data_IF_203547968730
#
_entry.id   IF_203547968730
#
_cell.length_a   1.000
_cell.length_b   1.000
_cell.length_c   1.000
_cell.angle_alpha   90.00
_cell.angle_beta   90.00
_cell.angle_gamma   90.00
#
_symmetry.space_group_name_H-M   'P 1'
#
loop_
_entity.id
_entity.type
_entity.pdbx_description
1 polymer ?
#
# COMPACT_ATOMS: atom_id res chain seq x y z
N UNK A 1 25.34 14.87 0.96
CA UNK A 1 24.05 13.90 0.18
C UNK A 1 22.70 14.02 0.55
N UNK A 2 22.06 14.20 -0.93
CA UNK A 2 20.82 13.86 -0.67
C UNK A 2 19.95 12.68 -0.89
N UNK A 3 20.09 12.04 0.09
CA UNK A 3 19.34 10.67 0.26
C UNK A 3 18.24 10.65 -0.74
N UNK A 4 17.52 9.71 -1.43
CA UNK A 4 16.61 9.28 -2.03
C UNK A 4 16.20 8.95 -0.79
N UNK A 5 14.15 9.52 -0.78
CA UNK A 5 13.74 9.15 0.37
C UNK A 5 13.41 7.49 0.18
N UNK A 6 13.10 6.39 1.04
CA UNK A 6 12.82 5.18 0.96
C UNK A 6 11.10 5.07 -0.01
N UNK A 7 11.02 4.35 -0.60
CA UNK A 7 9.47 4.03 -1.02
C UNK A 7 9.09 2.76 -0.84
N UNK A 8 7.46 2.71 -0.09
CA UNK A 8 7.37 1.75 0.55
C UNK A 8 6.22 1.27 -0.09
N UNK A 9 5.90 0.48 -1.34
CA UNK A 9 5.05 -0.22 -1.62
C UNK A 9 3.97 -1.00 -0.44
N UNK A 10 2.69 -0.64 -0.59
CA UNK A 10 1.60 -0.82 -0.07
C UNK A 10 0.80 -2.07 -0.98
N UNK A 11 0.62 -2.95 -0.62
CA UNK A 11 0.08 -3.70 -2.09
C UNK A 11 -1.17 -4.65 -1.54
N UNK A 12 -2.35 -5.32 -1.94
CA UNK A 12 -3.15 -5.83 -1.59
C UNK A 12 -4.43 -6.30 -2.24
N UNK A 13 -5.35 -7.24 -1.57
CA UNK A 13 -6.62 -7.11 -2.14
C UNK A 13 -7.61 -5.85 -1.79
N UNK A 14 -8.65 -6.07 -2.77
CA UNK A 14 -9.54 -4.73 -2.31
C UNK A 14 -10.39 -5.22 -1.23
N UNK A 15 -10.26 -3.68 -0.42
CA UNK A 15 -10.72 -4.13 0.45
C UNK A 15 -10.21 -4.66 2.02
N UNK A 16 -8.43 -4.98 1.77
CA UNK A 16 -8.15 -5.65 2.76
C UNK A 16 -7.39 -4.53 3.65
N UNK A 17 -8.12 -3.63 3.61
CA UNK A 17 -6.97 -2.43 4.53
C UNK A 17 -6.19 -1.72 4.22
N UNK A 18 -5.71 -1.52 3.21
CA UNK A 18 -4.16 -0.13 2.65
C UNK A 18 -4.71 0.78 3.35
N UNK A 19 -5.82 1.58 2.95
CA UNK A 19 -5.80 2.86 3.17
C UNK A 19 -5.40 2.94 4.91
N UNK A 20 -6.44 2.23 5.63
CA UNK A 20 -6.29 1.90 6.63
C UNK A 20 -4.87 2.12 7.74
N UNK A 21 -3.82 1.48 6.66
CA UNK A 21 -2.82 0.92 7.42
C UNK A 21 -1.70 2.56 7.05
N UNK A 22 -2.14 2.35 5.68
CA UNK A 22 -1.70 4.44 5.32
C UNK A 22 -1.88 5.37 5.96
N UNK A 23 -3.06 5.32 6.66
CA UNK A 23 -3.41 6.58 7.42
C UNK A 23 -2.49 6.28 8.70
N UNK A 24 -2.55 4.86 9.40
CA UNK A 24 -1.83 4.87 10.48
C UNK A 24 -0.56 5.40 10.92
N UNK A 25 0.19 4.51 9.65
CA UNK A 25 2.04 5.09 9.41
C UNK A 25 2.25 6.17 9.24
N UNK A 26 1.30 6.86 8.34
CA UNK A 26 1.42 8.76 8.28
C UNK A 26 1.39 9.71 9.62
N UNK A 27 -0.11 8.44 10.38
CA UNK A 27 -0.22 9.67 11.91
C UNK A 27 0.86 9.12 12.90
N UNK A 28 1.96 7.79 13.06
CA UNK A 28 2.49 6.90 13.76
C UNK A 28 3.99 8.13 13.33
N UNK A 29 4.03 8.37 11.92
CA UNK A 29 5.64 8.74 11.62
C UNK A 29 5.85 10.01 11.08
N UNK A 30 4.81 10.66 10.65
CA UNK A 30 4.76 12.41 10.26
C UNK A 30 5.57 13.14 11.02
N UNK A 31 5.56 13.22 12.76
CA UNK A 31 6.20 13.92 13.18
C UNK A 31 7.86 13.66 13.55
N UNK A 32 8.13 12.58 12.69
CA UNK A 32 9.49 12.57 13.13
C UNK A 32 10.42 12.38 11.91
N UNK A 33 9.37 12.02 10.80
CA UNK A 33 9.87 11.61 9.39
C UNK A 33 9.50 12.60 8.46
N UNK A 34 9.68 13.27 7.61
CA UNK A 34 9.56 14.00 6.44
C UNK A 34 8.87 12.78 5.66
N UNK A 35 7.70 12.96 5.38
CA UNK A 35 7.11 12.19 4.33
C UNK A 35 5.93 12.61 3.58
N UNK A 36 5.34 11.22 2.52
CA UNK A 36 4.77 11.69 1.56
C UNK A 36 3.87 10.03 0.68
N UNK A 37 2.84 10.54 0.26
CA UNK A 37 1.61 9.64 -0.06
C UNK A 37 1.54 9.29 -1.69
N UNK A 38 1.49 8.30 -2.26
CA UNK A 38 1.31 8.30 -3.56
C UNK A 38 -0.04 7.03 -3.46
N UNK A 39 -1.43 7.51 -3.69
CA UNK A 39 -2.74 6.20 -3.76
C UNK A 39 -3.11 6.14 -4.96
N UNK A 40 -3.39 5.05 -5.47
CA UNK A 40 -3.53 4.34 -6.87
C UNK A 40 -4.98 3.82 -6.64
N UNK A 41 -5.85 4.14 -7.68
CA UNK A 41 -7.55 3.99 -7.99
C UNK A 41 -7.22 3.83 -9.37
N UNK A 42 -8.31 2.73 -9.57
CA UNK A 42 -8.52 2.72 -11.30
C UNK A 42 -9.44 3.94 -11.94
N UNK A 43 -10.32 4.39 -11.27
CA UNK A 43 -11.53 5.36 -11.74
C UNK A 43 -11.69 6.40 -11.23
N UNK A 44 -10.71 6.46 -9.62
CA UNK A 44 -11.20 7.51 -8.61
C UNK A 44 -10.29 8.22 -7.91
N UNK A 45 -10.18 9.10 -7.05
CA UNK A 45 -9.08 9.41 -6.33
C UNK A 45 -9.74 9.15 -4.71
N UNK A 46 -10.70 8.10 -4.54
CA UNK A 46 -11.05 8.20 -3.51
C UNK A 46 -10.25 7.91 -2.03
N UNK A 47 -9.09 7.32 -1.94
CA UNK A 47 -8.35 6.94 -0.78
C UNK A 47 -7.58 8.07 -0.79
N UNK A 48 -7.21 9.16 -1.99
CA UNK A 48 -6.02 10.37 -1.75
C UNK A 48 -7.33 11.58 -1.14
N UNK A 49 -8.36 11.35 -0.99
CA UNK A 49 -9.20 12.15 -0.60
C UNK A 49 -9.62 11.28 1.05
N UNK A 50 -9.94 10.24 1.16
CA UNK A 50 -9.87 9.74 1.94
C UNK A 50 -8.88 10.08 3.15
N UNK A 51 -7.73 9.82 2.70
CA UNK A 51 -6.30 10.06 3.39
C UNK A 51 -6.24 12.06 3.88
N UNK A 52 -6.65 13.01 3.21
CA UNK A 52 -6.91 14.29 3.09
C UNK A 52 -7.81 14.19 4.46
N UNK A 53 -9.43 14.36 4.14
CA UNK A 53 -10.06 13.98 4.86
C UNK A 53 -9.99 13.30 6.42
N UNK A 54 -8.68 12.25 6.84
CA UNK A 54 -8.96 11.83 7.78
C UNK A 54 -7.59 12.86 8.38
N UNK A 55 -6.98 13.81 7.91
CA UNK A 55 -5.78 14.60 8.28
C UNK A 55 -5.00 14.12 8.53
N UNK A 56 -4.52 12.51 7.30
CA UNK A 56 -2.93 11.93 7.34
C UNK A 56 -1.56 12.02 7.36
N UNK A 57 -2.04 13.44 6.34
CA UNK A 57 -0.89 15.11 6.04
C UNK A 57 -1.56 15.63 5.47
N UNK A 58 -0.62 17.37 5.23
CA UNK A 58 -0.93 18.31 4.22
C UNK A 58 -1.30 17.59 3.33
N UNK A 59 -2.65 18.26 2.65
CA UNK A 59 -2.76 17.67 1.41
C UNK A 59 -1.97 17.69 -0.17
N UNK A 60 -0.86 18.85 0.37
CA UNK A 60 -0.09 18.80 -0.70
C UNK A 60 1.03 17.30 -0.96
N UNK A 61 1.19 16.80 -0.23
CA UNK A 61 2.14 15.50 0.62
C UNK A 61 1.20 14.12 0.04
N UNK A 62 -0.09 14.51 -0.69
CA UNK A 62 -0.91 13.52 -0.99
C UNK A 62 -0.92 12.98 -2.67
N UNK A 63 -1.05 12.02 -3.84
CA UNK A 63 -0.84 12.34 -4.84
C UNK A 63 -2.13 11.21 -4.97
N UNK A 64 -2.99 11.41 -5.62
CA UNK A 64 -3.92 10.24 -6.36
C UNK A 64 -3.81 10.03 -7.52
N UNK A 65 -3.54 9.12 -7.87
CA UNK A 65 -2.88 8.34 -9.22
C UNK A 65 -4.17 7.86 -10.02
N UNK A 66 -5.06 8.31 -10.78
CA UNK A 66 -5.72 7.20 -11.53
C UNK A 66 -5.44 6.67 -12.70
N UNK A 67 -5.08 5.16 -12.31
CA UNK A 67 -4.13 4.23 -13.12
C UNK A 67 -5.02 3.93 -14.51
N UNK A 68 -6.54 4.08 -14.76
CA UNK A 68 -7.28 4.00 -16.12
C UNK A 68 -7.37 2.73 -16.44
N UNK A 69 -6.78 1.28 -15.67
CA UNK A 69 -6.62 -0.15 -16.03
C UNK A 69 -6.40 -0.94 -15.18
N UNK A 70 -6.04 -2.38 -15.03
CA UNK A 70 -5.50 -2.97 -14.58
C UNK A 70 -4.22 -2.43 -12.94
N UNK A 71 -4.22 -2.28 -11.48
CA UNK A 71 -3.52 -1.88 -10.72
C UNK A 71 -2.37 -2.30 -10.72
N UNK A 72 -2.26 -3.57 -11.00
CA UNK A 72 -0.77 -3.94 -11.23
C UNK A 72 0.36 -3.72 -12.36
N UNK A 73 -0.07 -3.41 -13.50
CA UNK A 73 0.21 -2.32 -14.96
C UNK A 73 1.12 -1.25 -14.12
N UNK A 74 0.06 -0.51 -13.58
CA UNK A 74 0.78 1.15 -13.12
C UNK A 74 1.71 0.62 -11.76
N UNK A 75 2.25 -0.70 -10.81
CA UNK A 75 3.28 -0.47 -10.25
C UNK A 75 4.23 -1.88 -10.52
N UNK A 76 4.01 -2.01 -11.38
CA UNK A 76 4.98 -3.23 -11.96
C UNK A 76 5.75 -3.21 -13.56
N UNK A 77 4.59 -3.14 -14.57
CA UNK A 77 4.67 -3.31 -16.14
C UNK A 77 5.08 -2.32 -16.32
N UNK A 78 4.33 -1.08 -15.82
CA UNK A 78 4.69 0.19 -16.39
C UNK A 78 4.27 1.05 -15.00
N UNK A 79 5.27 1.07 -14.58
CA UNK A 79 5.68 2.07 -13.33
C UNK A 79 5.67 3.82 -13.63
N UNK A 80 5.72 4.59 -15.06
CA UNK A 80 5.73 5.52 -15.18
C UNK A 80 4.98 6.48 -14.44
N UNK A 81 3.62 6.22 -14.20
CA UNK A 81 2.81 7.47 -13.65
C UNK A 81 3.08 7.27 -12.21
N UNK A 82 3.64 6.32 -11.54
CA UNK A 82 4.29 6.67 -9.99
C UNK A 82 5.42 7.07 -10.03
N UNK A 83 5.91 6.70 -10.68
CA UNK A 83 7.34 7.42 -10.68
C UNK A 83 7.47 8.75 -10.71
N UNK A 84 6.70 9.21 -11.79
CA UNK A 84 6.49 10.81 -11.74
C UNK A 84 5.49 10.92 -10.51
N UNK A 85 4.78 10.96 -10.20
CA UNK A 85 4.43 11.20 -9.29
C UNK A 85 5.32 11.20 -7.73
N UNK A 86 6.36 10.15 -7.37
CA UNK A 86 7.03 10.20 -6.57
C UNK A 86 8.49 11.26 -7.02
N UNK A 87 8.65 11.55 -8.42
CA UNK A 87 9.48 12.75 -8.72
C UNK A 87 8.51 13.95 -8.81
N UNK A 88 7.43 14.12 -8.86
CA UNK A 88 6.77 15.51 -8.58
C UNK A 88 6.72 15.98 -7.05
N UNK A 89 6.26 14.86 -5.95
CA UNK A 89 6.55 14.66 -4.34
C UNK A 89 8.04 15.50 -3.96
N UNK A 90 9.38 14.67 -4.44
CA UNK A 90 10.77 14.76 -4.24
C UNK A 90 11.01 16.23 -4.41
N UNK A 91 10.43 16.82 -6.07
CA UNK A 91 10.59 18.47 -5.73
C UNK A 91 9.74 19.46 -5.08
N UNK A 92 8.55 18.78 -5.20
CA UNK A 92 7.75 19.37 -4.03
C UNK A 92 8.18 19.87 -2.65
N UNK A 93 8.56 18.85 -2.06
CA UNK A 93 8.96 18.59 -0.45
C UNK A 93 10.60 18.05 -0.73
N UNK A 94 11.94 18.89 -1.04
CA UNK A 94 13.29 18.80 -0.67
C UNK A 94 13.43 18.24 0.57
N UNK A 95 14.21 16.81 0.56
CA UNK A 95 14.37 16.05 1.56
C UNK A 95 13.54 15.15 2.50
N UNK A 96 12.52 14.80 1.53
CA UNK A 96 11.71 13.37 1.72
C UNK A 96 12.59 11.99 2.70
N UNK A 97 12.32 11.58 3.69
CA UNK A 97 12.62 10.60 4.19
C UNK A 97 11.80 9.25 4.11
N UNK A 98 10.71 9.34 3.48
CA UNK A 98 9.57 7.91 2.84
C UNK A 98 8.84 8.35 2.17
N UNK A 99 8.46 7.84 1.13
CA UNK A 99 7.14 7.75 0.16
C UNK A 99 6.16 6.62 -0.06
N UNK A 100 5.05 6.41 0.45
CA UNK A 100 4.30 5.41 0.87
C UNK A 100 3.71 5.74 -0.71
N UNK A 101 3.75 4.07 -1.55
CA UNK A 101 3.04 4.18 -2.62
C UNK A 101 2.14 3.16 -2.73
N UNK A 102 0.81 3.31 -2.21
CA UNK A 102 -0.24 3.06 -2.43
C UNK A 102 -0.83 1.84 -3.39
N UNK A 103 -1.12 0.62 -3.57
CA UNK A 103 -1.62 0.26 -5.07
C UNK A 103 -3.11 0.49 -5.04
N UNK A 104 -3.84 0.60 -6.15
CA UNK A 104 -5.32 -0.52 -6.08
C UNK A 104 -5.31 -1.69 -5.38
N UNK A 105 -6.33 -2.30 -5.15
CA UNK A 105 -7.03 -3.19 -4.47
C UNK A 105 -6.90 -4.18 -5.97
N UNK A 106 -5.94 -5.53 -5.65
CA UNK A 106 -5.77 -5.89 -6.73
C UNK A 106 -5.78 -7.70 -6.80
N UNK A 107 -5.39 -8.92 -7.40
CA UNK A 107 -5.54 -9.85 -6.82
C UNK A 107 -3.99 -10.62 -6.17
N UNK A 108 -4.04 -11.47 -5.71
CA UNK A 108 -2.75 -11.89 -5.41
C UNK A 108 -1.47 -12.42 -6.09
N UNK A 109 -1.69 -12.09 -7.31
CA UNK A 109 -0.16 -11.95 -8.30
C UNK A 109 0.08 -10.90 -8.21
N UNK A 110 -0.33 -9.51 -7.70
CA UNK A 110 -0.09 -8.26 -7.89
C UNK A 110 0.93 -7.93 -7.09
N UNK A 111 2.36 -7.74 -7.33
CA UNK A 111 3.44 -7.28 -6.36
C UNK A 111 4.60 -6.21 -7.34
N UNK A 112 4.90 -5.14 -6.49
CA UNK A 112 5.51 -3.99 -7.18
C UNK A 112 6.63 -4.44 -7.88
N UNK A 113 7.31 -3.25 -9.19
CA UNK A 113 8.28 -3.59 -9.43
C UNK A 113 9.85 -2.79 -8.26
N UNK A 114 10.85 -3.66 -8.47
CA UNK A 114 11.88 -2.74 -7.67
C UNK A 114 12.32 -1.03 -7.64
N UNK A 115 11.74 -0.98 -8.98
CA UNK A 115 12.08 0.20 -9.86
C UNK A 115 11.09 1.11 -8.93
N UNK A 116 9.85 0.92 -8.40
CA UNK A 116 9.18 2.06 -7.55
C UNK A 116 8.85 1.25 -6.18
N UNK A 117 9.60 0.56 -5.68
CA UNK A 117 9.36 0.02 -4.41
C UNK A 117 10.72 -0.42 -4.02
N UNK A 118 11.12 0.02 -2.96
CA UNK A 118 12.19 -0.34 -2.20
C UNK A 118 12.12 -1.50 -0.76
N UNK A 119 10.77 -1.36 -0.22
CA UNK A 119 10.36 -2.30 0.24
C UNK A 119 8.61 -2.54 0.39
N UNK A 120 8.49 -3.94 0.20
CA UNK A 120 6.44 -3.80 0.04
C UNK A 120 6.04 -4.58 1.33
N UNK A 121 5.05 -4.04 1.47
CA UNK A 121 3.76 -4.38 2.49
C UNK A 121 2.80 -5.18 1.83
N UNK A 122 2.54 -6.64 2.05
CA UNK A 122 1.61 -6.68 1.66
C UNK A 122 0.36 -6.94 2.47
N UNK A 123 -1.26 -6.02 2.09
CA UNK A 123 -2.37 -6.44 3.14
C UNK A 123 -3.23 -7.68 2.51
N UNK A 124 -3.20 -8.55 3.64
CA UNK A 124 -4.48 -9.37 3.34
C UNK A 124 -5.65 -9.37 4.79
N UNK A 125 -6.69 -9.73 4.81
CA UNK A 125 -7.49 -9.84 5.59
C UNK A 125 -8.52 -10.79 6.23
N UNK A 126 -8.72 -11.56 7.34
CA UNK A 126 -8.96 -11.96 7.89
C UNK A 126 -10.81 -12.86 7.28
N UNK A 127 -11.37 -11.49 6.55
CA UNK A 127 -12.61 -11.67 6.38
C UNK A 127 -12.44 -12.33 4.64
N UNK A 128 -11.60 -12.58 3.68
CA UNK A 128 -11.05 -13.10 2.58
C UNK A 128 -11.23 -14.39 2.75
N UNK A 129 -10.89 -15.18 4.38
CA UNK A 129 -10.94 -16.55 4.76
C UNK A 129 -9.78 -17.15 4.73
N UNK A 130 -9.94 -18.01 6.30
CA UNK A 130 -8.39 -18.37 6.52
C UNK A 130 -7.28 -19.32 5.65
N UNK A 131 -7.85 -20.02 4.68
CA UNK A 131 -7.16 -20.54 3.12
C UNK A 131 -6.81 -19.27 2.54
N UNK A 132 -6.87 -17.98 2.35
CA UNK A 132 -6.11 -17.06 1.83
C UNK A 132 -4.68 -17.65 1.37
N UNK A 133 -3.95 -17.31 2.79
CA UNK A 133 -2.35 -18.08 2.82
C UNK A 133 -2.06 -18.91 1.86
N UNK A 134 -2.71 -20.30 2.20
CA UNK A 134 -2.54 -21.49 1.08
C UNK A 134 -2.93 -21.05 -0.46
N UNK A 135 -3.17 -20.08 -0.42
CA UNK A 135 -3.63 -19.62 -1.84
C UNK A 135 -2.42 -19.15 -2.78
N UNK A 136 -1.33 -18.90 -1.96
CA UNK A 136 -0.31 -18.70 -2.23
C UNK A 136 -0.46 -16.79 -3.57
N UNK A 137 0.83 -16.77 -4.23
CA UNK A 137 0.99 -15.89 -4.96
C UNK A 137 2.00 -14.75 -4.12
N UNK A 138 2.76 -13.87 -5.12
CA UNK A 138 3.89 -13.16 -4.92
C UNK A 138 4.06 -12.64 -3.94
N UNK A 139 2.55 -11.41 -3.59
CA UNK A 139 2.44 -10.73 -2.60
C UNK A 139 2.59 -11.56 -1.13
N UNK A 140 1.65 -12.67 -0.83
CA UNK A 140 1.89 -13.52 0.43
C UNK A 140 3.15 -14.04 0.32
N UNK A 141 4.06 -14.53 -0.23
CA UNK A 141 4.94 -15.44 -0.46
C UNK A 141 6.53 -14.54 -0.60
N UNK A 142 6.60 -13.21 -0.76
CA UNK A 142 7.29 -12.37 -1.53
C UNK A 142 7.55 -11.45 -1.06
N UNK A 143 6.22 -10.72 -0.09
CA UNK A 143 7.08 -9.37 0.38
C UNK A 143 7.74 -9.00 1.51
N UNK A 144 8.12 -8.21 1.82
CA UNK A 144 9.22 -8.39 2.95
C UNK A 144 8.11 -8.31 4.15
N UNK A 145 7.33 -7.42 4.40
CA UNK A 145 5.98 -7.89 5.08
C UNK A 145 4.62 -7.99 5.24
N UNK A 146 4.57 -8.88 5.33
CA UNK A 146 2.80 -9.51 5.15
C UNK A 146 1.88 -9.25 6.36
N UNK A 147 0.86 -8.33 5.99
CA UNK A 147 -0.08 -8.18 7.01
C UNK A 147 -1.08 -9.34 6.97
N UNK A 148 -1.59 -9.58 7.98
CA UNK A 148 -2.68 -10.16 8.37
C UNK A 148 -4.06 -8.98 9.08
N UNK A 149 -4.89 -8.32 8.44
CA UNK A 149 -5.77 -7.25 9.27
C UNK A 149 -7.25 -8.60 9.17
N UNK A 150 -7.77 -7.18 9.91
CA UNK A 150 -9.23 -7.41 10.51
C UNK A 150 -8.99 -8.39 11.42
N UNK A 151 -8.41 -9.06 12.30
CA UNK A 151 -8.21 -9.76 13.11
C UNK A 151 -9.30 -9.89 13.92
N UNK A 152 -10.08 -9.31 14.19
CA UNK A 152 -11.46 -9.01 15.23
C UNK A 152 -12.44 -9.33 14.43
N UNK A 153 -12.33 -9.98 13.30
CA UNK A 153 -13.73 -10.22 12.58
C UNK A 153 -13.59 -11.83 12.31
N UNK A 154 -12.25 -12.30 12.80
CA UNK A 154 -12.18 -14.12 12.76
C UNK A 154 -13.13 -14.86 13.49
N UNK A 155 -13.74 -14.67 14.50
CA UNK A 155 -15.29 -15.21 15.10
C UNK A 155 -16.39 -15.45 13.95
N UNK A 156 -16.26 -13.75 13.44
CA UNK A 156 -17.73 -13.59 12.82
C UNK A 156 -17.79 -14.75 11.02
N UNK A 157 -16.50 -15.08 10.55
CA UNK A 157 -16.24 -15.29 9.28
C UNK A 157 -15.86 -16.74 9.28
N UNK A 158 -15.81 -17.50 10.49
CA UNK A 158 -15.41 -18.70 10.81
C UNK A 158 -13.82 -19.03 10.72
N UNK A 159 -12.92 -18.16 10.68
CA UNK A 159 -11.55 -17.90 10.19
C UNK A 159 -10.86 -18.37 11.58
N UNK A 160 -9.66 -19.19 11.37
CA UNK A 160 -8.64 -19.48 12.29
C UNK A 160 -7.29 -18.77 12.03
N UNK A 161 -7.07 -18.16 13.01
CA UNK A 161 -5.64 -16.88 13.14
C UNK A 161 -4.41 -18.29 12.53
N UNK A 162 -4.60 -19.37 13.76
CA UNK A 162 -3.85 -20.41 13.35
C UNK A 162 -3.44 -20.89 12.25
N UNK A 163 -4.39 -20.88 11.63
CA UNK A 163 -4.35 -21.36 10.35
C UNK A 163 -3.78 -20.78 9.19
N UNK A 164 -3.89 -19.52 9.28
CA UNK A 164 -3.41 -18.19 8.60
C UNK A 164 -1.70 -18.20 8.89
N UNK A 165 -1.78 -18.37 9.90
CA UNK A 165 -0.03 -18.20 10.63
C UNK A 165 0.86 -19.35 10.35
N UNK A 166 0.21 -20.32 10.03
CA UNK A 166 0.81 -21.83 9.38
C UNK A 166 1.09 -21.66 8.31
N UNK A 167 0.25 -21.31 7.36
CA UNK A 167 -0.18 -21.21 5.95
C UNK A 167 0.40 -20.18 5.81
N UNK A 168 1.24 -19.13 6.14
CA UNK A 168 2.42 -17.87 5.55
C UNK A 168 3.62 -18.78 5.22
#
# INVERSE_FOLDING_TARGET
MNSQPLRVGIGGPVGSGKTALTLALCRALRERYNIAVVTNDIYTQEDAQFLVRNEALEPERIIGVETGGCPHTAIREDASINLEAVEQLNRRFPGLDLIIVESGGDNLSATFSPELSDLTLYVIDVSAGDKLPRKGGPGICKSDLLVINKVDLAPMVGASLEVMERDT
#
